data_IF_566423438660
#
_entry.id   IF_566423438660
#
_cell.length_a   1.000
_cell.length_b   1.000
_cell.length_c   1.000
_cell.angle_alpha   90.00
_cell.angle_beta   90.00
_cell.angle_gamma   90.00
#
_symmetry.space_group_name_H-M   'P 1'
#
loop_
_entity.id
_entity.type
_entity.pdbx_description
1 polymer ?
#
# COMPACT_ATOMS: atom_id res chain seq x y z
N UNK A 1 -13.60 -68.88 -7.18
CA UNK A 1 -14.78 -68.24 -8.31
C UNK A 1 -14.06 -66.77 -8.11
N UNK A 2 -12.92 -67.18 -8.87
CA UNK A 2 -13.25 -66.03 -10.47
C UNK A 2 -14.01 -64.70 -10.64
N UNK A 3 -12.31 -63.82 -11.20
CA UNK A 3 -12.77 -63.50 -12.35
C UNK A 3 -13.57 -62.27 -12.85
N UNK A 4 -13.26 -60.83 -12.86
CA UNK A 4 -12.41 -60.33 -13.67
C UNK A 4 -12.50 -58.96 -13.80
N UNK A 5 -11.43 -58.11 -14.46
CA UNK A 5 -10.49 -58.29 -15.55
C UNK A 5 -11.27 -57.61 -16.61
N UNK A 6 -11.56 -56.35 -16.68
CA UNK A 6 -11.62 -55.91 -18.20
C UNK A 6 -11.16 -54.35 -17.84
N UNK A 7 -10.43 -53.79 -19.04
CA UNK A 7 -10.04 -54.06 -19.70
C UNK A 7 -9.99 -52.57 -20.75
N UNK A 8 -8.32 -52.38 -20.94
CA UNK A 8 -7.76 -51.44 -22.09
C UNK A 8 -8.28 -51.19 -23.38
N UNK A 9 -8.57 -50.30 -23.98
CA UNK A 9 -8.48 -50.25 -25.41
C UNK A 9 -7.94 -48.35 -25.52
N UNK A 10 -6.38 -48.50 -26.35
CA UNK A 10 -6.30 -47.98 -27.25
C UNK A 10 -6.40 -48.21 -28.91
N UNK A 11 -6.39 -47.17 -29.28
CA UNK A 11 -6.18 -47.64 -30.91
C UNK A 11 -7.05 -45.80 -31.37
N UNK A 12 -6.49 -44.90 -31.69
CA UNK A 12 -5.48 -45.19 -32.93
C UNK A 12 -6.56 -44.56 -34.45
N UNK A 13 -5.70 -43.92 -34.99
CA UNK A 13 -6.12 -43.44 -36.69
C UNK A 13 -6.62 -42.88 -36.61
N UNK A 14 -6.78 -41.03 -37.30
CA UNK A 14 -7.01 -40.38 -38.36
C UNK A 14 -5.79 -39.95 -38.73
N UNK A 15 -5.22 -40.27 -39.75
CA UNK A 15 -4.80 -39.68 -40.82
C UNK A 15 -4.84 -38.92 -41.70
N UNK A 16 -3.57 -37.85 -42.41
CA UNK A 16 -3.33 -36.80 -43.72
C UNK A 16 -2.25 -35.94 -43.22
N UNK A 17 -1.69 -35.88 -43.28
CA UNK A 17 -0.51 -35.93 -44.07
C UNK A 17 -0.46 -33.80 -44.47
N UNK A 18 0.87 -32.89 -43.92
CA UNK A 18 0.97 -31.89 -44.60
C UNK A 18 2.80 -31.76 -44.53
N UNK A 19 3.68 -32.03 -45.20
CA UNK A 19 4.87 -31.52 -45.79
C UNK A 19 5.18 -30.11 -45.47
N UNK A 20 6.51 -29.93 -44.60
CA UNK A 20 7.66 -29.02 -44.40
C UNK A 20 7.13 -27.72 -44.72
N UNK A 21 7.54 -26.85 -44.10
CA UNK A 21 8.46 -25.35 -43.84
C UNK A 21 8.99 -25.19 -42.88
N UNK A 22 10.04 -24.60 -42.64
CA UNK A 22 10.78 -24.32 -41.91
C UNK A 22 10.83 -22.56 -42.95
N UNK A 23 11.01 -21.55 -42.71
CA UNK A 23 11.02 -20.28 -43.05
C UNK A 23 11.50 -19.58 -41.50
N UNK A 24 12.78 -19.91 -41.69
CA UNK A 24 13.85 -18.55 -41.09
C UNK A 24 13.56 -17.51 -42.64
N UNK A 25 12.98 -16.23 -41.85
CA UNK A 25 13.64 -15.26 -42.58
C UNK A 25 13.11 -14.16 -41.98
N UNK A 26 14.22 -13.26 -41.45
CA UNK A 26 14.02 -11.92 -41.44
C UNK A 26 12.87 -11.24 -41.83
N UNK A 27 12.04 -10.14 -41.17
CA UNK A 27 11.45 -9.64 -41.38
C UNK A 27 11.55 -8.17 -40.38
N UNK A 28 12.85 -7.16 -40.96
CA UNK A 28 13.23 -5.88 -40.49
C UNK A 28 11.67 -5.35 -41.00
N UNK A 29 11.57 -5.25 -39.06
CA UNK A 29 10.66 -4.08 -39.19
C UNK A 29 11.15 -3.04 -37.83
N UNK A 30 11.67 -2.15 -39.09
CA UNK A 30 12.04 -0.71 -38.62
C UNK A 30 10.67 0.19 -38.20
N UNK A 31 11.17 -0.32 -36.77
CA UNK A 31 10.23 0.93 -36.04
C UNK A 31 11.14 1.55 -35.17
N UNK A 32 11.23 3.12 -35.48
CA UNK A 32 11.62 3.89 -34.72
C UNK A 32 12.37 3.49 -33.06
N UNK A 33 13.49 3.27 -33.20
CA UNK A 33 13.93 3.29 -32.07
C UNK A 33 14.94 4.94 -31.52
N UNK A 34 14.15 5.78 -31.34
CA UNK A 34 14.89 7.12 -31.15
C UNK A 34 13.39 7.62 -30.63
N UNK A 35 12.82 7.60 -29.45
CA UNK A 35 12.34 8.33 -28.60
C UNK A 35 11.65 7.67 -26.89
N UNK A 36 11.82 6.40 -26.78
CA UNK A 36 11.93 5.69 -25.61
C UNK A 36 12.71 6.01 -24.59
N UNK A 37 13.17 7.27 -24.58
CA UNK A 37 14.18 7.78 -23.76
C UNK A 37 14.52 6.85 -22.40
N UNK A 38 15.20 6.06 -22.37
CA UNK A 38 15.30 4.81 -21.15
C UNK A 38 14.32 5.26 -19.76
N UNK A 39 13.33 5.19 -19.57
CA UNK A 39 12.62 6.14 -18.16
C UNK A 39 13.34 5.37 -17.12
N UNK A 40 13.66 3.86 -17.12
CA UNK A 40 14.23 3.31 -16.54
C UNK A 40 15.79 3.78 -16.11
N UNK A 41 16.29 4.22 -17.31
CA UNK A 41 17.95 4.33 -16.93
C UNK A 41 17.87 5.40 -16.32
N UNK A 42 17.46 6.33 -16.86
CA UNK A 42 17.05 8.27 -15.73
C UNK A 42 16.53 8.13 -14.64
N UNK A 43 15.60 7.04 -14.04
CA UNK A 43 15.38 6.97 -12.84
C UNK A 43 16.02 6.15 -11.89
N UNK A 44 17.12 5.05 -12.77
CA UNK A 44 18.41 4.77 -11.84
C UNK A 44 19.07 5.66 -11.61
N UNK A 45 19.41 6.77 -12.69
CA UNK A 45 20.26 7.75 -12.28
C UNK A 45 20.05 9.09 -11.38
N UNK A 46 18.40 9.02 -11.21
CA UNK A 46 17.78 9.77 -9.97
C UNK A 46 17.71 9.42 -8.93
N UNK A 47 17.94 8.28 -8.84
CA UNK A 47 18.00 6.79 -7.14
C UNK A 47 19.30 7.56 -6.99
N UNK A 48 20.65 7.64 -7.98
CA UNK A 48 21.93 7.20 -7.36
C UNK A 48 22.29 8.61 -7.20
N UNK A 49 21.97 10.07 -7.61
CA UNK A 49 22.34 11.04 -7.54
C UNK A 49 21.45 11.50 -6.31
N UNK A 50 20.18 11.25 -5.93
CA UNK A 50 19.84 11.03 -5.07
C UNK A 50 20.09 10.56 -3.42
N UNK A 51 21.21 9.53 -3.56
CA UNK A 51 21.79 8.97 -2.87
C UNK A 51 23.15 8.97 -2.51
N UNK A 52 23.42 9.78 -3.65
CA UNK A 52 24.90 11.13 -3.51
C UNK A 52 24.79 11.63 -2.63
N UNK A 53 23.65 13.00 -2.84
CA UNK A 53 23.05 13.66 -1.65
C UNK A 53 23.00 13.37 -0.49
N UNK A 54 22.29 12.31 -0.57
CA UNK A 54 22.17 12.04 1.51
C UNK A 54 23.60 11.89 1.73
N UNK A 55 24.75 11.19 1.20
CA UNK A 55 25.59 10.78 1.96
C UNK A 55 26.84 12.36 1.57
N UNK A 56 26.71 12.89 0.80
CA UNK A 56 27.53 14.55 0.57
C UNK A 56 26.64 15.35 2.30
N UNK A 57 25.52 15.08 1.93
CA UNK A 57 24.81 15.83 2.96
C UNK A 57 25.66 15.34 4.67
N UNK A 58 25.50 14.08 4.74
CA UNK A 58 25.96 13.18 5.96
C UNK A 58 27.24 13.91 6.56
N UNK A 59 27.96 14.40 4.75
CA UNK A 59 29.71 14.60 5.19
C UNK A 59 29.83 15.61 5.74
N UNK A 60 28.86 16.38 6.21
CA UNK A 60 28.80 17.53 6.35
C UNK A 60 28.87 18.74 5.35
N UNK A 61 29.40 18.50 3.95
CA UNK A 61 28.91 19.87 3.24
C UNK A 61 28.52 20.74 3.30
N UNK A 62 28.94 22.04 2.17
CA UNK A 62 28.08 23.13 2.70
C UNK A 62 26.83 23.04 1.79
N UNK A 63 26.13 23.81 2.32
CA UNK A 63 24.69 24.33 1.29
C UNK A 63 24.94 24.62 -0.17
N UNK A 64 26.15 25.34 -0.09
CA UNK A 64 26.31 25.98 -1.34
C UNK A 64 27.32 24.90 -2.76
N UNK A 65 27.87 24.05 -2.09
CA UNK A 65 28.52 22.48 -2.80
C UNK A 65 27.60 21.52 -3.10
N UNK A 66 26.44 21.61 -2.30
CA UNK A 66 25.02 20.67 -2.85
C UNK A 66 24.29 21.13 -3.73
N UNK A 67 24.45 22.30 -3.93
CA UNK A 67 23.42 22.83 -5.27
C UNK A 67 23.27 22.75 -6.36
N UNK A 68 24.45 22.25 -6.66
CA UNK A 68 24.91 21.81 -8.12
C UNK A 68 24.21 20.45 -8.25
N UNK A 69 24.37 19.77 -7.33
CA UNK A 69 23.69 18.36 -7.00
C UNK A 69 22.58 18.36 -7.37
N UNK A 70 21.80 19.36 -6.75
CA UNK A 70 20.08 19.16 -6.21
C UNK A 70 19.39 19.87 -7.57
N UNK A 71 19.95 20.51 -8.21
CA UNK A 71 19.88 21.10 -9.41
C UNK A 71 19.65 20.45 -10.68
N UNK A 72 21.03 19.55 -10.82
CA UNK A 72 20.68 18.07 -11.56
C UNK A 72 19.62 17.19 -11.17
N UNK A 73 19.58 16.73 -10.13
CA UNK A 73 18.53 16.02 -9.53
C UNK A 73 17.37 16.15 -9.85
N UNK A 74 16.92 17.61 -9.69
CA UNK A 74 15.28 17.85 -10.53
C UNK A 74 15.57 18.30 -12.19
N UNK A 75 16.41 18.70 -12.37
CA UNK A 75 16.55 19.00 -13.88
C UNK A 75 16.58 17.32 -14.71
N UNK A 76 16.96 16.16 -14.10
CA UNK A 76 16.85 14.70 -14.61
C UNK A 76 15.17 14.31 -14.34
N UNK A 77 14.63 15.13 -12.45
CA UNK A 77 13.11 14.15 -12.28
C UNK A 77 12.03 15.42 -13.30
N UNK A 78 12.43 16.66 -14.04
CA UNK A 78 11.67 17.18 -14.58
C UNK A 78 11.89 16.85 -16.25
N UNK A 79 12.98 15.48 -16.75
CA UNK A 79 12.49 15.47 -18.26
C UNK A 79 12.14 13.71 -17.88
N UNK A 80 11.61 12.96 -16.73
CA UNK A 80 11.02 12.18 -16.28
C UNK A 80 8.90 12.54 -16.49
N UNK A 81 9.33 13.46 -15.93
CA UNK A 81 8.20 14.25 -15.60
C UNK A 81 7.00 15.11 -17.17
N UNK A 82 6.75 13.70 -17.58
CA UNK A 82 5.94 13.82 -18.65
C UNK A 82 4.75 14.23 -17.97
N UNK A 83 3.57 15.38 -18.51
CA UNK A 83 2.53 15.77 -17.81
C UNK A 83 1.17 15.45 -17.08
N UNK A 84 1.50 14.82 -15.87
CA UNK A 84 0.33 13.88 -15.83
C UNK A 84 0.78 13.70 -13.82
N UNK A 85 1.06 14.91 -13.74
CA UNK A 85 0.79 15.12 -12.38
C UNK A 85 1.54 16.39 -11.38
N UNK A 86 1.22 17.81 -12.06
CA UNK A 86 1.51 18.91 -10.93
C UNK A 86 0.88 18.63 -9.79
N UNK A 87 1.33 20.01 -8.73
CA UNK A 87 2.10 20.66 -8.36
C UNK A 87 2.36 20.44 -7.01
N UNK A 88 3.39 21.62 -6.76
CA UNK A 88 3.27 23.05 -6.70
C UNK A 88 4.79 23.85 -6.06
N UNK A 89 5.46 24.49 -7.16
CA UNK A 89 6.83 25.24 -6.94
C UNK A 89 6.50 26.57 -5.51
N UNK A 90 7.19 26.56 -4.56
CA UNK A 90 7.03 27.96 -4.27
C UNK A 90 8.57 28.21 -2.93
N UNK A 91 9.02 29.39 -3.75
CA UNK A 91 10.08 29.69 -3.70
C UNK A 91 10.65 30.63 -2.03
N UNK A 92 12.01 30.83 -2.05
CA UNK A 92 12.67 30.76 -0.94
C UNK A 92 13.15 32.33 0.27
N UNK A 93 13.21 32.40 1.12
CA UNK A 93 13.74 34.04 1.83
C UNK A 93 14.98 33.55 2.86
N UNK A 94 16.14 34.03 2.70
CA UNK A 94 17.32 34.06 3.41
C UNK A 94 16.60 35.05 4.68
N UNK A 95 16.92 34.47 6.09
CA UNK A 95 18.44 35.35 6.49
C UNK A 95 19.06 34.71 7.66
N UNK A 96 19.98 35.01 8.28
CA UNK A 96 20.99 34.62 9.43
C UNK A 96 20.56 35.02 10.64
N UNK A 97 21.31 34.44 11.53
CA UNK A 97 22.27 34.63 12.90
C UNK A 97 22.59 33.76 13.79
N UNK A 98 23.63 33.44 14.23
CA UNK A 98 24.17 32.60 15.17
C UNK A 98 23.64 32.63 16.74
N UNK A 99 23.97 31.96 17.83
CA UNK A 99 25.15 30.68 18.23
C UNK A 99 24.61 29.79 19.19
N UNK A 100 25.50 28.98 19.72
CA UNK A 100 25.84 28.66 20.82
C UNK A 100 24.81 27.75 21.64
N UNK A 101 24.70 26.40 22.19
CA UNK A 101 25.80 24.94 21.95
C UNK A 101 25.24 24.25 23.30
N UNK A 102 26.13 23.15 23.45
CA UNK A 102 26.21 21.97 24.15
C UNK A 102 25.27 21.11 23.78
N UNK A 103 25.77 19.66 23.50
CA UNK A 103 26.10 17.81 24.47
C UNK A 103 24.88 17.51 25.18
N UNK A 104 24.73 16.80 24.27
CA UNK A 104 24.17 15.25 24.80
C UNK A 104 22.80 14.75 25.02
N UNK A 105 22.57 13.55 25.03
CA UNK A 105 21.62 12.58 25.67
C UNK A 105 20.77 11.70 24.35
N UNK A 106 21.29 10.54 24.21
CA UNK A 106 20.63 9.53 23.49
C UNK A 106 19.23 9.56 23.57
N UNK A 107 18.69 9.10 22.43
CA UNK A 107 17.13 9.70 22.42
C UNK A 107 16.79 7.75 22.05
N UNK A 108 16.13 6.79 22.71
CA UNK A 108 15.46 5.83 22.78
C UNK A 108 14.54 5.84 21.50
N UNK A 109 14.61 5.26 20.00
CA UNK A 109 13.71 5.40 19.14
C UNK A 109 11.96 5.22 19.78
N UNK A 110 11.79 5.63 20.23
CA UNK A 110 9.90 5.84 20.31
C UNK A 110 9.72 6.10 19.15
N UNK A 111 8.86 4.65 18.70
CA UNK A 111 8.39 5.01 16.87
C UNK A 111 7.05 5.80 17.25
N UNK A 112 7.28 6.84 16.44
CA UNK A 112 6.34 8.17 16.55
C UNK A 112 5.30 7.33 15.43
N UNK A 113 4.32 7.23 15.85
CA UNK A 113 2.63 6.59 15.63
C UNK A 113 2.63 8.21 14.99
N UNK A 114 1.39 7.62 13.43
CA UNK A 114 1.64 9.25 12.71
C UNK A 114 0.52 9.63 13.54
N UNK A 115 0.12 11.19 12.90
CA UNK A 115 -0.67 11.93 14.03
C UNK A 115 -2.36 10.97 13.84
N UNK A 116 -3.37 10.85 14.56
CA UNK A 116 -4.65 10.12 14.15
C UNK A 116 -5.18 11.90 13.75
N UNK A 117 -5.20 12.21 12.77
CA UNK A 117 -6.48 13.08 11.53
C UNK A 117 -7.59 12.09 12.40
N UNK A 118 -8.51 13.19 12.76
CA UNK A 118 -9.88 12.44 13.35
C UNK A 118 -10.53 12.27 12.35
N UNK A 119 -11.25 10.84 12.31
CA UNK A 119 -12.33 10.08 11.16
C UNK A 119 -12.81 10.95 10.23
N UNK A 120 -13.41 12.10 10.96
CA UNK A 120 -14.47 12.79 10.56
C UNK A 120 -13.67 14.02 9.41
N UNK A 121 -12.30 14.45 9.51
CA UNK A 121 -11.48 15.32 8.50
C UNK A 121 -10.74 14.25 7.43
N UNK A 122 -10.79 12.94 7.06
CA UNK A 122 -10.37 12.07 6.12
C UNK A 122 -11.44 12.26 4.97
N UNK A 123 -10.87 11.71 3.50
CA UNK A 123 -11.41 11.63 2.76
C UNK A 123 -12.37 10.31 2.79
N UNK A 124 -13.49 9.75 2.28
CA UNK A 124 -13.83 8.71 2.62
C UNK A 124 -13.54 7.39 1.20
N UNK A 125 -13.05 8.15 0.46
CA UNK A 125 -11.46 7.26 0.32
C UNK A 125 -10.51 6.15 0.86
N UNK A 126 -9.96 7.58 1.94
CA UNK A 126 -8.74 7.11 3.20
C UNK A 126 -9.84 6.11 4.33
N UNK A 127 -11.15 6.55 4.27
CA UNK A 127 -11.91 5.92 5.23
C UNK A 127 -11.78 4.78 4.89
N UNK A 128 -12.04 4.48 3.62
CA UNK A 128 -12.28 2.82 3.25
C UNK A 128 -11.07 2.37 3.62
N UNK A 129 -10.21 2.67 3.24
CA UNK A 129 -8.49 1.96 2.99
C UNK A 129 -8.23 1.95 4.59
N UNK A 130 -8.39 2.68 5.39
CA UNK A 130 -7.81 2.30 7.01
C UNK A 130 -8.90 1.56 7.26
N UNK A 131 -10.47 1.33 6.93
CA UNK A 131 -11.20 0.28 7.21
C UNK A 131 -10.79 -1.08 7.23
N UNK A 132 -10.81 -1.27 5.68
CA UNK A 132 -10.53 -2.88 4.74
C UNK A 132 -8.87 -2.47 5.74
N UNK A 133 -7.54 -1.53 5.51
CA UNK A 133 -6.60 -2.29 6.77
C UNK A 133 -7.24 -3.31 8.17
N UNK A 134 -8.65 -2.39 8.74
CA UNK A 134 -8.29 -3.03 10.05
C UNK A 134 -8.84 -4.10 9.95
N UNK A 135 -9.66 -4.53 8.97
CA UNK A 135 -10.31 -5.84 8.84
C UNK A 135 -8.86 -7.10 8.26
N UNK A 136 -8.17 -6.66 7.42
CA UNK A 136 -7.23 -7.36 7.18
C UNK A 136 -6.42 -8.04 8.39
N UNK A 137 -5.50 -6.76 9.25
CA UNK A 137 -5.17 -6.87 10.64
C UNK A 137 -5.97 -7.73 11.21
N UNK A 138 -7.42 -7.94 11.50
CA UNK A 138 -8.01 -8.52 12.36
C UNK A 138 -7.84 -10.15 11.53
N UNK A 139 -8.02 -10.37 10.53
CA UNK A 139 -8.09 -11.85 9.70
C UNK A 139 -6.44 -12.70 9.89
N UNK A 140 -5.77 -11.39 9.83
CA UNK A 140 -4.07 -11.90 10.49
C UNK A 140 -3.86 -12.19 11.77
N UNK A 141 -4.74 -11.66 12.94
CA UNK A 141 -4.67 -12.22 14.00
C UNK A 141 -5.81 -13.17 14.20
N UNK A 142 -5.84 -13.68 13.41
CA UNK A 142 -6.94 -14.59 13.17
C UNK A 142 -8.65 -14.80 13.66
N UNK A 143 -8.37 -13.00 14.24
CA UNK A 143 -10.09 -13.03 14.44
C UNK A 143 -11.11 -12.26 13.44
N UNK A 144 -12.06 -13.59 12.88
CA UNK A 144 -13.24 -13.29 11.79
C UNK A 144 -13.78 -11.94 12.18
N UNK A 145 -13.25 -11.66 11.36
CA UNK A 145 -14.24 -10.11 11.55
C UNK A 145 -16.20 -10.01 10.70
N UNK A 146 -16.11 -10.85 10.34
CA UNK A 146 -17.79 -11.28 9.55
C UNK A 146 -18.40 -12.25 10.04
N UNK A 147 -18.32 -12.94 10.98
CA UNK A 147 -18.69 -14.12 11.49
C UNK A 147 -19.93 -14.41 10.84
N UNK A 148 -20.80 -15.68 10.84
CA UNK A 148 -21.64 -15.83 9.79
C UNK A 148 -22.75 -16.69 10.90
N UNK A 149 -21.97 -16.42 12.11
CA UNK A 149 -23.19 -16.81 13.06
C UNK A 149 -22.71 -15.97 14.43
N UNK A 150 -24.16 -15.14 14.84
CA UNK A 150 -24.04 -14.26 16.08
C UNK A 150 -25.32 -15.32 17.04
N UNK A 151 -25.10 -15.61 18.12
CA UNK A 151 -26.45 -16.26 19.19
C UNK A 151 -26.88 -15.35 19.80
N UNK A 152 -28.17 -15.01 19.11
CA UNK A 152 -29.36 -13.18 19.36
C UNK A 152 -29.71 -14.47 20.89
N UNK A 153 -30.05 -13.44 22.19
CA UNK A 153 -30.95 -14.10 23.53
C UNK A 153 -32.35 -13.69 23.08
N UNK A 154 -31.72 -11.86 22.97
CA UNK A 154 -33.21 -11.22 23.15
C UNK A 154 -33.42 -10.12 21.83
N UNK A 155 -34.48 -9.59 21.78
CA UNK A 155 -34.57 -8.57 20.74
C UNK A 155 -34.66 -7.20 21.24
N UNK A 156 -34.45 -6.08 21.06
CA UNK A 156 -34.06 -4.34 21.27
C UNK A 156 -36.08 -4.19 22.21
N UNK A 157 -36.90 -4.77 21.26
CA UNK A 157 -38.15 -4.60 21.54
C UNK A 157 -38.56 -5.39 23.03
N UNK A 158 -38.13 -6.61 23.28
CA UNK A 158 -38.39 -7.56 24.24
C UNK A 158 -37.73 -6.82 25.68
N UNK A 159 -36.38 -6.48 25.17
CA UNK A 159 -35.53 -5.80 26.79
C UNK A 159 -35.89 -4.67 26.97
N UNK A 160 -36.87 -3.66 26.65
CA UNK A 160 -37.56 -2.66 26.37
C UNK A 160 -39.05 -2.91 27.49
N UNK A 161 -39.84 -3.67 27.14
CA UNK A 161 -40.73 -4.38 27.62
C UNK A 161 -40.82 -5.09 28.94
N UNK A 162 -39.40 -5.45 29.00
CA UNK A 162 -38.97 -6.50 30.26
C UNK A 162 -38.21 -5.38 31.15
N UNK A 163 -37.63 -4.30 30.63
CA UNK A 163 -37.08 -3.48 31.71
C UNK A 163 -38.40 -1.95 32.15
N UNK A 164 -39.16 -1.54 31.51
CA UNK A 164 -39.62 -0.85 31.49
C UNK A 164 -40.21 -0.43 32.92
N UNK A 165 -39.69 0.61 33.40
CA UNK A 165 -39.86 0.78 34.95
C UNK A 165 -39.34 -0.14 36.08
N UNK A 166 -38.39 -0.70 35.63
CA UNK A 166 -37.34 -1.72 36.18
C UNK A 166 -36.47 -1.51 37.06
N UNK A 167 -35.47 -0.53 36.43
CA UNK A 167 -34.29 -0.12 36.65
C UNK A 167 -34.35 1.65 36.91
N UNK A 168 -33.94 2.10 37.85
CA UNK A 168 -33.44 3.37 38.08
C UNK A 168 -32.57 3.79 37.40
N UNK A 169 -32.55 5.48 36.99
CA UNK A 169 -31.85 6.45 36.38
C UNK A 169 -29.99 5.99 37.30
N UNK A 170 -29.74 5.22 36.36
CA UNK A 170 -27.84 4.71 36.87
C UNK A 170 -27.92 3.69 37.40
N UNK A 171 -29.13 2.47 37.66
CA UNK A 171 -28.78 1.36 38.04
C UNK A 171 -28.49 0.38 36.76
N UNK A 172 -28.00 -0.90 37.13
CA UNK A 172 -27.43 -1.78 36.31
C UNK A 172 -27.69 -2.86 36.60
N UNK A 173 -28.84 -3.83 35.50
CA UNK A 173 -28.16 -5.36 36.36
C UNK A 173 -27.51 -6.32 35.74
N UNK A 174 -26.65 -6.20 36.78
CA UNK A 174 -25.45 -7.22 36.79
C UNK A 174 -25.51 -9.01 36.71
N UNK A 175 -26.59 -9.52 36.80
CA UNK A 175 -27.21 -10.71 37.04
C UNK A 175 -27.43 -10.78 35.39
N UNK A 176 -28.18 -10.13 34.60
CA UNK A 176 -28.26 -10.06 33.03
C UNK A 176 -27.38 -10.47 31.58
N UNK A 177 -27.68 -11.66 31.45
CA UNK A 177 -26.83 -12.36 29.90
C UNK A 177 -27.83 -11.95 28.66
N UNK A 178 -27.35 -10.81 28.10
CA UNK A 178 -28.22 -10.41 27.06
C UNK A 178 -27.51 -10.54 26.05
N UNK A 179 -27.67 -10.85 24.61
CA UNK A 179 -26.76 -11.25 23.47
C UNK A 179 -27.96 -10.34 22.48
N UNK A 180 -28.12 -9.28 21.52
CA UNK A 180 -28.25 -8.36 20.88
C UNK A 180 -27.74 -7.88 19.57
N UNK A 181 -28.71 -7.69 18.16
CA UNK A 181 -28.00 -7.19 17.22
C UNK A 181 -28.92 -6.38 16.60
N UNK A 182 -28.35 -5.34 15.91
CA UNK A 182 -29.01 -4.32 14.85
C UNK A 182 -27.69 -3.46 14.41
#
# INVERSE_FOLDING_TARGET
IASSRWGRRRGHDDAAGRLVRMRMSSTASGSDVDADVDVAAVEAQIKAKGDEIRTLKEGGISKEDLAPHVAELLALKAKIATPEKGGAAAEPKKEKAAKKGKRGGGGKQKQKQPPKKKESDMSETELRQVRLGKADLMKEAGIEPFAYTYDVTHTAAQLRDLYEGKLEGGEEDEESDVAVAG
#
